data_IF_820242471223
#
_entry.id   IF_820242471223
#
_cell.length_a   1.000
_cell.length_b   1.000
_cell.length_c   1.000
_cell.angle_alpha   90.00
_cell.angle_beta   90.00
_cell.angle_gamma   90.00
#
_symmetry.space_group_name_H-M   'P 1'
#
loop_
_entity.id
_entity.type
_entity.pdbx_description
1 polymer ?
#
# COMPACT_ATOMS: atom_id res chain seq x y z
N UNK A 1 -29.87 33.61 65.48
CA UNK A 1 -28.72 32.80 64.56
C UNK A 1 -28.85 31.38 64.24
N UNK A 2 -29.96 30.86 64.32
CA UNK A 2 -29.55 29.61 64.40
C UNK A 2 -30.69 28.48 62.82
N UNK A 3 -31.46 29.14 62.24
CA UNK A 3 -32.52 29.07 61.89
C UNK A 3 -32.21 28.82 59.71
N UNK A 4 -31.12 29.68 59.90
CA UNK A 4 -30.37 30.01 58.46
C UNK A 4 -29.39 29.81 58.29
N UNK A 5 -28.93 28.65 58.49
CA UNK A 5 -27.49 27.74 58.49
C UNK A 5 -27.90 26.45 57.49
N UNK A 6 -29.01 25.88 57.58
CA UNK A 6 -29.81 24.29 57.48
C UNK A 6 -29.95 24.13 56.38
N UNK A 7 -30.14 25.41 55.24
CA UNK A 7 -31.00 25.29 54.25
C UNK A 7 -30.18 25.89 53.14
N UNK A 8 -28.97 26.38 53.37
CA UNK A 8 -27.54 26.67 52.00
C UNK A 8 -26.94 25.61 52.10
N UNK A 9 -26.91 24.74 53.09
CA UNK A 9 -25.95 23.24 53.32
C UNK A 9 -26.67 22.02 52.22
N UNK A 10 -28.13 22.27 51.90
CA UNK A 10 -28.36 21.24 51.42
C UNK A 10 -28.89 21.91 50.05
N UNK A 11 -28.86 22.72 49.65
CA UNK A 11 -28.85 23.17 48.08
C UNK A 11 -27.15 23.33 47.59
N UNK A 12 -26.40 23.50 48.15
CA UNK A 12 -24.79 22.91 47.66
C UNK A 12 -24.53 21.49 47.46
N UNK A 13 -25.17 20.69 48.35
CA UNK A 13 -25.03 19.13 48.23
C UNK A 13 -26.19 18.54 47.04
N UNK A 14 -27.29 19.05 46.71
CA UNK A 14 -28.20 19.13 45.91
C UNK A 14 -27.19 19.17 44.35
N UNK A 15 -26.90 20.82 44.35
CA UNK A 15 -25.57 20.77 43.68
C UNK A 15 -24.62 19.86 43.48
N UNK A 16 -24.38 19.61 43.90
CA UNK A 16 -22.79 18.43 43.77
C UNK A 16 -23.35 17.23 43.76
N UNK A 17 -24.30 16.71 44.39
CA UNK A 17 -24.73 15.17 43.57
C UNK A 17 -25.43 15.68 41.99
N UNK A 18 -25.56 16.68 41.77
CA UNK A 18 -25.98 16.80 40.42
C UNK A 18 -25.24 17.12 39.06
N UNK A 19 -23.99 17.45 39.68
CA UNK A 19 -22.35 17.39 38.89
C UNK A 19 -21.87 16.45 38.96
N UNK A 20 -22.44 14.93 39.62
CA UNK A 20 -21.65 13.86 39.34
C UNK A 20 -22.24 12.59 38.61
N UNK A 21 -22.91 13.23 37.84
CA UNK A 21 -23.78 11.79 36.95
C UNK A 21 -24.09 12.57 35.46
N UNK A 22 -22.95 12.85 35.06
CA UNK A 22 -22.99 12.64 33.95
C UNK A 22 -21.60 12.44 33.33
N UNK A 23 -21.76 11.00 33.97
CA UNK A 23 -20.58 10.11 33.14
C UNK A 23 -21.17 10.23 32.29
N UNK A 24 -20.92 10.70 31.28
CA UNK A 24 -20.61 10.05 29.33
C UNK A 24 -20.62 8.93 29.70
N UNK A 25 -21.53 7.79 29.29
CA UNK A 25 -20.97 6.43 28.70
C UNK A 25 -21.07 7.05 27.56
N UNK A 26 -19.61 7.29 27.47
CA UNK A 26 -18.79 7.37 25.98
C UNK A 26 -18.94 5.93 26.00
N UNK A 27 -19.91 5.08 25.38
CA UNK A 27 -19.48 4.05 25.31
C UNK A 27 -18.24 3.61 24.29
N UNK A 28 -17.16 3.12 24.73
CA UNK A 28 -15.56 3.08 24.43
C UNK A 28 -16.34 2.27 23.41
N UNK A 29 -15.71 2.53 22.21
CA UNK A 29 -16.12 2.24 20.87
C UNK A 29 -14.96 0.97 20.77
N UNK A 30 -14.87 -0.52 21.00
CA UNK A 30 -13.47 -1.28 20.91
C UNK A 30 -12.61 -0.77 19.86
N UNK A 31 -11.59 -0.71 20.06
CA UNK A 31 -10.46 -0.39 19.18
C UNK A 31 -10.43 -0.98 17.93
N UNK A 32 -10.56 0.09 16.57
CA UNK A 32 -10.54 -0.59 15.24
C UNK A 32 -9.64 -1.74 14.99
N UNK A 33 -10.06 -3.09 14.97
CA UNK A 33 -9.22 -4.72 14.60
C UNK A 33 -8.19 -3.59 13.26
N UNK A 34 -7.39 -4.07 13.05
CA UNK A 34 -6.38 -4.06 11.62
C UNK A 34 -5.40 -5.46 11.60
N UNK A 35 -5.61 -5.73 10.04
CA UNK A 35 -4.85 -6.74 9.87
C UNK A 35 -3.30 -6.24 9.46
N UNK A 36 -2.06 -6.19 9.73
CA UNK A 36 -1.15 -5.67 9.21
C UNK A 36 -0.12 -7.14 8.41
N UNK A 37 0.04 -7.00 7.02
CA UNK A 37 0.93 -8.23 6.21
C UNK A 37 2.49 -7.97 7.25
N UNK A 38 2.56 -9.26 7.54
CA UNK A 38 3.92 -9.10 8.05
C UNK A 38 4.89 -10.49 8.10
N UNK A 39 4.70 -11.07 6.85
CA UNK A 39 5.37 -12.49 6.28
C UNK A 39 6.46 -12.54 5.42
N UNK A 40 7.16 -13.27 5.35
CA UNK A 40 8.45 -13.10 4.38
C UNK A 40 8.53 -14.58 3.88
N UNK A 41 6.85 -15.56 3.36
CA UNK A 41 7.08 -16.92 3.19
C UNK A 41 6.96 -16.75 2.06
N UNK A 42 5.83 -15.65 1.38
CA UNK A 42 5.54 -15.21 -0.18
C UNK A 42 6.94 -14.40 -0.71
N UNK A 43 8.29 -14.23 -0.08
CA UNK A 43 9.12 -13.77 -1.04
C UNK A 43 8.85 -12.19 -1.41
N UNK A 44 7.38 -11.75 -0.50
CA UNK A 44 6.74 -10.22 -1.06
C UNK A 44 7.64 -9.36 0.45
N UNK A 45 7.97 -9.97 1.29
CA UNK A 45 8.71 -8.91 2.27
C UNK A 45 10.13 -9.94 2.95
N UNK A 46 11.02 -9.23 2.83
CA UNK A 46 12.62 -9.19 3.63
C UNK A 46 12.15 -8.69 4.95
N UNK A 47 12.25 -9.45 6.18
CA UNK A 47 12.46 -8.53 7.31
C UNK A 47 13.72 -9.14 8.19
N UNK A 48 14.67 -9.45 7.39
CA UNK A 48 16.07 -9.42 8.11
C UNK A 48 16.74 -7.98 7.77
N UNK A 49 16.24 -7.47 6.95
CA UNK A 49 16.84 -6.27 6.31
C UNK A 49 16.45 -4.72 6.12
N UNK A 50 14.73 -5.13 6.67
CA UNK A 50 13.77 -3.79 7.00
C UNK A 50 12.90 -4.07 8.24
N UNK A 51 13.27 -2.39 8.79
CA UNK A 51 12.44 -2.57 10.22
C UNK A 51 11.07 -1.78 9.88
N UNK A 52 10.95 -1.55 8.04
CA UNK A 52 9.65 -0.51 8.51
C UNK A 52 8.12 -1.57 8.79
N UNK A 53 8.46 -2.39 8.44
CA UNK A 53 6.77 -3.21 8.87
C UNK A 53 6.42 -2.99 10.73
N UNK A 54 7.73 -3.42 11.32
CA UNK A 54 8.21 -2.90 12.82
C UNK A 54 7.54 -2.06 13.49
N UNK A 55 8.28 -0.85 12.91
CA UNK A 55 7.93 0.43 12.67
C UNK A 55 6.27 0.96 12.59
N UNK A 56 6.12 0.68 11.55
CA UNK A 56 4.45 0.59 11.03
C UNK A 56 3.30 -0.39 12.34
N UNK A 57 3.78 -1.05 12.63
CA UNK A 57 3.07 -1.83 14.04
C UNK A 57 2.82 -1.40 14.89
N UNK A 58 4.25 -0.80 15.52
CA UNK A 58 4.58 -0.08 16.76
C UNK A 58 3.68 1.11 16.46
N UNK A 59 3.63 1.61 15.42
CA UNK A 59 2.65 3.03 15.52
C UNK A 59 0.98 3.17 15.08
N UNK A 60 0.68 1.53 15.05
CA UNK A 60 -0.51 1.69 14.89
C UNK A 60 -0.66 1.35 16.12
N UNK A 61 -0.23 0.74 17.04
CA UNK A 61 -0.63 0.25 18.35
C UNK A 61 -0.38 1.54 19.04
N UNK A 62 0.48 2.55 18.97
CA UNK A 62 0.94 3.34 19.53
C UNK A 62 -0.38 4.77 19.91
N UNK A 63 -1.19 4.41 18.41
CA UNK A 63 -2.41 5.05 18.01
C UNK A 63 -3.72 4.44 18.58
N UNK A 64 -3.39 3.56 19.47
CA UNK A 64 -4.65 2.82 20.04
C UNK A 64 -5.30 2.23 18.70
N UNK A 65 -4.70 1.50 18.18
CA UNK A 65 -5.32 0.51 17.11
C UNK A 65 -5.38 -0.58 17.62
N UNK A 66 -5.85 -1.90 17.50
CA UNK A 66 -5.88 -3.02 17.85
C UNK A 66 -5.23 -3.85 16.39
N UNK A 67 -4.09 -3.71 16.62
CA UNK A 67 -3.35 -4.20 15.30
C UNK A 67 -2.72 -6.27 15.73
N UNK A 68 -3.30 -6.60 14.42
CA UNK A 68 -2.89 -8.31 14.57
C UNK A 68 -1.88 -8.00 13.18
N UNK A 69 -0.62 -8.93 13.47
CA UNK A 69 0.27 -9.22 12.64
C UNK A 69 -0.10 -10.45 11.95
N UNK A 70 -0.24 -10.40 10.60
CA UNK A 70 -0.53 -11.43 9.78
C UNK A 70 0.82 -11.84 9.31
N UNK A 71 1.20 -12.96 10.19
CA UNK A 71 2.71 -13.64 9.76
C UNK A 71 2.73 -14.80 8.84
N UNK A 72 1.85 -15.39 8.30
CA UNK A 72 1.59 -16.57 7.22
C UNK A 72 0.74 -16.19 6.37
N UNK A 73 0.91 -14.51 5.58
CA UNK A 73 0.46 -14.21 4.66
C UNK A 73 -0.95 -13.54 4.27
N UNK A 74 -1.52 -13.85 3.42
CA UNK A 74 -3.12 -12.77 3.99
C UNK A 74 -3.71 -13.46 4.76
N UNK A 75 -4.35 -12.01 5.38
CA UNK A 75 -5.11 -12.61 6.97
C UNK A 75 -6.53 -12.84 6.58
N UNK A 76 -7.47 -13.23 7.46
CA UNK A 76 -9.08 -13.41 6.98
C UNK A 76 -9.71 -12.45 6.90
N UNK A 77 -9.98 -12.14 5.41
CA UNK A 77 -10.42 -11.13 5.09
C UNK A 77 -12.13 -11.19 5.69
N UNK A 78 -13.16 -12.47 5.35
CA UNK A 78 -14.15 -12.66 5.24
C UNK A 78 -14.85 -12.58 7.18
N UNK A 79 -16.14 -12.32 7.00
CA UNK A 79 -17.30 -12.53 8.36
C UNK A 79 -16.85 -11.57 9.19
N UNK A 80 -17.18 -11.87 10.84
CA UNK A 80 -17.81 -11.25 11.66
C UNK A 80 -15.55 -10.54 12.34
N UNK A 81 -14.95 -11.27 11.66
CA UNK A 81 -13.51 -11.54 12.04
C UNK A 81 -12.59 -10.57 11.27
N UNK A 82 -13.22 -10.32 9.76
CA UNK A 82 -12.21 -8.83 8.96
C UNK A 82 -12.11 -7.82 9.81
N UNK A 83 -11.01 -7.32 9.43
CA UNK A 83 -10.72 -6.24 9.97
C UNK A 83 -11.47 -5.12 9.49
N UNK A 84 -11.09 -3.85 10.54
CA UNK A 84 -11.73 -2.46 9.71
C UNK A 84 -11.02 -2.21 8.64
N UNK A 85 -9.27 -2.44 8.86
CA UNK A 85 -8.38 -1.96 7.46
C UNK A 85 -7.25 -3.24 7.80
N UNK A 86 -7.04 -3.59 6.45
CA UNK A 86 -5.86 -4.53 5.69
C UNK A 86 -4.68 -3.86 5.37
N UNK A 87 -3.56 -3.05 6.24
CA UNK A 87 -2.46 -2.80 5.82
C UNK A 87 -1.16 -3.49 5.22
N UNK A 88 -0.63 -3.10 4.17
CA UNK A 88 0.38 -3.60 3.51
C UNK A 88 1.65 -2.89 3.31
N UNK A 89 2.73 -3.07 4.18
CA UNK A 89 3.81 -2.07 4.22
C UNK A 89 4.73 -2.55 2.76
N UNK A 90 5.27 -1.40 2.80
CA UNK A 90 6.27 -1.25 1.48
C UNK A 90 7.31 -2.89 1.22
N UNK A 91 6.86 -3.03 -0.02
CA UNK A 91 7.31 -4.14 -0.89
C UNK A 91 8.77 -4.06 -0.90
N UNK A 92 9.53 -5.22 -0.56
CA UNK A 92 11.15 -5.23 -0.70
C UNK A 92 12.01 -6.26 -1.27
N UNK A 93 10.87 -7.12 -1.27
CA UNK A 93 10.98 -8.59 -1.93
C UNK A 93 10.81 -9.01 -3.16
N UNK A 94 11.14 -9.71 -3.41
CA UNK A 94 10.72 -10.22 -5.58
C UNK A 94 9.27 -10.21 -5.76
N UNK A 95 8.03 -10.91 -5.34
CA UNK A 95 6.96 -11.29 -5.26
C UNK A 95 6.10 -10.01 -5.30
N UNK A 96 5.10 -9.72 -6.10
CA UNK A 96 3.96 -8.31 -5.83
C UNK A 96 2.85 -9.09 -4.94
N UNK A 97 2.65 -8.18 -3.91
CA UNK A 97 1.45 -8.25 -3.30
C UNK A 97 0.13 -8.87 -3.81
N UNK A 98 0.29 -8.31 -5.16
CA UNK A 98 -1.31 -8.43 -5.89
C UNK A 98 -0.54 -10.18 -6.77
N UNK A 99 0.01 -11.23 -6.77
CA UNK A 99 0.74 -12.48 -7.20
C UNK A 99 0.78 -13.04 -5.93
N UNK A 100 0.97 -12.86 -4.53
CA UNK A 100 0.98 -13.61 -3.42
C UNK A 100 -0.33 -13.36 -2.50
N UNK A 101 -0.89 -12.77 -2.49
CA UNK A 101 -2.43 -12.76 -1.91
C UNK A 101 -3.35 -13.28 -2.75
N UNK A 102 -4.55 -13.87 -2.48
CA UNK A 102 -5.77 -14.28 -3.02
C UNK A 102 -6.72 -13.13 -3.14
N UNK A 103 -6.34 -12.33 -4.94
CA UNK A 103 -7.30 -11.43 -5.07
C UNK A 103 -8.31 -11.31 -5.00
N UNK A 104 -8.91 -11.92 -5.17
CA UNK A 104 -10.26 -12.68 -5.00
C UNK A 104 -10.97 -12.07 -3.73
N UNK A 105 -10.42 -12.25 -2.65
CA UNK A 105 -10.82 -12.45 -1.31
C UNK A 105 -10.73 -10.83 -0.88
N UNK A 106 -9.42 -9.93 -1.27
CA UNK A 106 -8.98 -8.92 -1.59
C UNK A 106 -10.23 -8.11 -1.82
N UNK A 107 -10.65 -8.36 -3.09
CA UNK A 107 -11.97 -7.81 -3.96
C UNK A 107 -13.62 -7.83 -3.50
N UNK A 108 -13.31 -9.11 -2.77
CA UNK A 108 -14.97 -9.12 -1.80
C UNK A 108 -14.49 -8.17 -0.32
N UNK A 109 -13.56 -8.29 0.14
CA UNK A 109 -13.80 -7.39 1.39
C UNK A 109 -13.28 -6.26 0.85
N UNK A 110 -13.08 -5.55 -0.53
CA UNK A 110 -12.62 -3.97 -0.38
C UNK A 110 -14.59 -4.21 -0.73
N UNK A 111 -15.31 -4.58 -1.66
CA UNK A 111 -16.51 -5.06 -2.07
C UNK A 111 -17.63 -4.60 -0.95
N UNK A 112 -16.93 -5.81 0.46
CA UNK A 112 -18.17 -5.40 1.61
C UNK A 112 -17.87 -4.22 2.50
N UNK A 113 -17.04 -2.83 2.08
CA UNK A 113 -16.90 -2.26 2.88
C UNK A 113 -15.24 -1.85 3.05
N UNK A 114 -14.08 -2.87 3.03
CA UNK A 114 -12.78 -3.24 3.78
C UNK A 114 -12.50 -2.06 3.41
N UNK A 115 -10.96 -1.25 4.25
CA UNK A 115 -10.29 -0.81 3.53
C UNK A 115 -8.56 -1.53 3.34
N UNK A 116 -8.18 -1.24 2.26
CA UNK A 116 -6.65 -1.72 2.14
C UNK A 116 -5.85 -0.34 2.18
N UNK A 117 -5.08 -0.53 2.96
CA UNK A 117 -3.55 0.77 3.10
C UNK A 117 -3.24 -0.14 2.35
N UNK A 118 -2.08 0.51 1.71
CA UNK A 118 -0.81 -0.17 0.31
C UNK A 118 0.24 0.32 0.47
N UNK A 119 1.57 0.27 0.60
CA UNK A 119 2.38 0.75 -0.16
C UNK A 119 3.03 0.04 -0.97
N UNK A 120 3.81 0.91 -1.85
CA UNK A 120 4.19 0.44 -2.73
C UNK A 120 5.62 -0.51 -2.82
N UNK A 121 6.15 -1.37 -4.07
CA UNK A 121 7.34 -1.14 -4.09
C UNK A 121 8.12 -0.28 -4.31
N UNK A 122 9.56 0.04 -4.12
CA UNK A 122 10.27 1.07 -4.45
C UNK A 122 10.74 1.00 -5.70
N UNK A 123 11.08 -0.04 -6.17
CA UNK A 123 11.27 -0.52 -7.16
C UNK A 123 9.92 -0.87 -8.57
N UNK A 124 10.14 -0.49 -9.60
CA UNK A 124 8.94 -0.99 -10.56
C UNK A 124 7.58 0.16 -10.98
N UNK A 125 8.27 1.69 -11.10
CA UNK A 125 7.45 2.59 -11.84
C UNK A 125 6.37 2.31 -11.37
N UNK A 126 5.31 2.35 -10.14
CA UNK A 126 3.81 1.94 -9.48
C UNK A 126 3.11 1.10 -10.50
N UNK A 127 4.02 -0.25 -11.07
CA UNK A 127 3.73 -1.34 -11.61
C UNK A 127 2.74 -2.44 -10.01
N UNK A 128 3.31 -2.58 -9.07
CA UNK A 128 2.91 -3.26 -8.45
C UNK A 128 1.26 -2.52 -7.39
N UNK A 129 1.05 -1.39 -7.31
CA UNK A 129 -0.10 -0.21 -7.12
C UNK A 129 -1.00 -0.19 -8.29
N UNK A 130 -0.19 -0.56 -9.31
CA UNK A 130 -1.24 -0.90 -10.78
C UNK A 130 -2.17 -1.90 -10.55
N UNK A 131 -1.32 -3.04 -10.68
CA UNK A 131 -1.77 -4.56 -10.44
C UNK A 131 -2.15 -4.86 -9.36
N UNK A 132 -2.07 -4.29 -7.85
CA UNK A 132 -3.03 -4.91 -6.72
C UNK A 132 -4.20 -3.90 -6.88
N UNK A 133 -4.41 -2.58 -7.44
CA UNK A 133 -5.40 -1.68 -7.23
C UNK A 133 -6.62 -2.21 -8.22
N UNK A 134 -6.00 -2.70 -9.45
CA UNK A 134 -6.72 -2.90 -10.49
C UNK A 134 -7.48 -4.47 -10.22
N UNK A 135 -7.37 -5.51 -9.56
CA UNK A 135 -7.83 -6.35 -9.06
C UNK A 135 -8.37 -5.93 -7.96
N UNK A 136 -7.82 -5.94 -6.94
CA UNK A 136 -8.83 -5.12 -5.37
C UNK A 136 -9.84 -4.60 -5.74
N UNK A 137 -9.64 -3.33 -6.67
CA UNK A 137 -11.27 -2.68 -7.33
C UNK A 137 -11.93 -3.22 -8.24
N UNK A 138 -11.27 -4.60 -9.15
CA UNK A 138 -11.97 -5.06 -10.15
C UNK A 138 -12.11 -3.93 -11.33
N UNK A 139 -10.82 -3.16 -11.59
CA UNK A 139 -11.24 -2.22 -12.70
C UNK A 139 -10.75 -2.89 -13.91
N UNK A 140 -11.60 -2.32 -15.31
CA UNK A 140 -11.52 -2.92 -16.13
C UNK A 140 -10.70 -1.73 -17.42
N UNK A 141 -10.15 -2.74 -18.12
CA UNK A 141 -9.46 -1.54 -19.10
C UNK A 141 -7.74 -1.55 -18.37
N UNK A 142 -7.31 -0.43 -19.33
CA UNK A 142 -5.55 0.00 -19.11
C UNK A 142 -5.37 1.12 -17.99
N UNK A 143 -4.19 1.37 -17.68
CA UNK A 143 -3.89 2.65 -16.74
C UNK A 143 -3.19 3.45 -18.40
N UNK A 144 -3.78 4.75 -17.94
CA UNK A 144 -3.31 5.98 -18.87
C UNK A 144 -1.61 6.42 -18.23
N UNK A 145 -1.96 6.41 -17.16
CA UNK A 145 -0.53 7.09 -15.93
C UNK A 145 -0.68 6.48 -15.03
N UNK A 146 0.09 6.02 -14.15
CA UNK A 146 0.27 5.69 -13.16
C UNK A 146 1.93 5.53 -12.53
N UNK A 147 3.01 6.93 -12.67
CA UNK A 147 3.92 6.36 -12.49
C UNK A 147 5.10 7.18 -11.52
N UNK A 148 5.82 6.42 -10.93
CA UNK A 148 7.20 7.76 -10.57
C UNK A 148 7.61 7.88 -11.51
N UNK A 149 7.49 9.61 -11.09
CA UNK A 149 7.88 10.61 -11.93
C UNK A 149 9.30 10.53 -12.53
N UNK A 150 10.44 9.81 -12.45
CA UNK A 150 12.05 10.25 -12.73
C UNK A 150 12.32 8.39 -12.54
N UNK A 151 12.83 8.29 -13.73
CA UNK A 151 13.38 7.13 -14.12
C UNK A 151 15.11 7.41 -12.73
N UNK A 152 15.60 7.89 -12.90
CA UNK A 152 16.24 8.03 -11.41
C UNK A 152 16.34 8.58 -10.43
N UNK A 153 16.80 6.99 -9.31
CA UNK A 153 16.67 7.20 -8.09
C UNK A 153 17.31 8.25 -7.65
N UNK A 154 18.53 9.37 -7.68
CA UNK A 154 19.27 10.27 -7.38
C UNK A 154 18.20 11.70 -7.48
N UNK A 155 18.04 12.00 -8.31
CA UNK A 155 17.56 13.42 -8.82
C UNK A 155 16.33 13.33 -8.20
N UNK A 156 15.72 12.08 -8.14
CA UNK A 156 14.49 12.13 -7.81
C UNK A 156 14.37 12.60 -5.95
N UNK A 157 14.64 12.10 -5.69
CA UNK A 157 15.30 12.53 -4.44
C UNK A 157 15.82 13.65 -4.08
N UNK A 158 16.22 14.38 -4.71
CA UNK A 158 16.41 16.26 -4.25
C UNK A 158 15.35 16.92 -4.53
N UNK A 159 14.44 16.85 -5.12
CA UNK A 159 13.23 17.16 -5.70
C UNK A 159 12.23 16.76 -4.78
N UNK A 160 11.62 16.18 -4.82
CA UNK A 160 10.88 15.85 -3.28
C UNK A 160 11.10 16.27 -2.01
N UNK A 161 12.50 16.57 -1.88
CA UNK A 161 12.95 16.85 -0.33
C UNK A 161 12.51 18.82 -0.61
N UNK A 162 12.44 19.32 -1.17
CA UNK A 162 12.09 20.77 -1.59
C UNK A 162 10.33 21.35 -0.74
N UNK A 163 9.64 20.79 -1.02
CA UNK A 163 8.42 21.40 -0.17
C UNK A 163 7.88 19.97 0.64
N UNK A 164 7.04 20.17 1.07
CA UNK A 164 5.95 19.35 2.51
C UNK A 164 5.11 19.00 1.60
N UNK A 165 4.67 17.73 1.83
CA UNK A 165 2.80 16.93 1.15
C UNK A 165 1.86 18.31 1.83
N UNK A 166 1.06 17.93 0.83
CA UNK A 166 0.07 19.19 1.38
C UNK A 166 -1.22 18.64 0.70
N UNK A 167 -2.21 18.27 1.85
CA UNK A 167 -3.44 18.51 1.75
C UNK A 167 -3.90 18.55 0.03
N UNK A 168 -4.44 17.51 -0.58
CA UNK A 168 -5.27 18.10 -1.94
C UNK A 168 -6.39 18.49 -1.66
N UNK A 169 -7.03 19.43 -2.93
CA UNK A 169 -8.34 19.71 -2.68
C UNK A 169 -9.55 18.46 -3.12
N UNK A 170 -9.08 17.36 -3.65
CA UNK A 170 -9.77 16.04 -3.81
C UNK A 170 -9.91 15.29 -2.79
N UNK A 171 -9.04 15.30 -1.69
CA UNK A 171 -9.32 14.95 -0.67
C UNK A 171 -10.59 14.87 -0.03
N UNK A 172 -11.33 15.48 0.09
CA UNK A 172 -12.32 16.08 0.84
C UNK A 172 -13.74 14.97 -0.02
N UNK A 173 -13.56 14.96 -1.03
CA UNK A 173 -14.35 14.13 -2.06
C UNK A 173 -14.05 12.51 -1.84
N UNK A 174 -12.66 12.03 -1.20
CA UNK A 174 -12.46 10.78 -0.39
C UNK A 174 -13.21 10.74 1.17
N UNK A 175 -12.72 11.93 1.85
CA UNK A 175 -13.52 11.66 3.06
C UNK A 175 -13.86 13.17 3.79
N UNK A 176 -15.06 13.44 3.70
CA UNK A 176 -15.09 14.51 3.80
C UNK A 176 -15.27 15.22 5.62
N UNK A 177 -14.77 16.47 5.88
CA UNK A 177 -14.52 16.72 7.15
C UNK A 177 -15.52 16.38 7.94
N UNK A 178 -16.90 16.29 7.62
CA UNK A 178 -18.39 15.99 8.54
C UNK A 178 -18.50 14.57 8.71
N UNK A 179 -17.41 13.62 8.15
CA UNK A 179 -17.49 12.15 8.16
C UNK A 179 -16.00 11.38 8.81
N UNK A 180 -15.48 12.16 8.63
CA UNK A 180 -14.12 11.29 8.46
C UNK A 180 -13.40 12.03 9.69
N UNK A 181 -13.37 13.50 10.36
CA UNK A 181 -12.84 14.18 10.74
C UNK A 181 -11.77 15.48 9.60
N UNK A 182 -10.79 15.86 10.23
CA UNK A 182 -10.22 17.15 9.50
C UNK A 182 -8.80 16.09 9.04
N UNK A 183 -8.35 15.80 7.99
CA UNK A 183 -7.18 15.29 7.54
C UNK A 183 -6.47 16.08 7.76
N UNK A 184 -4.75 15.23 8.09
CA UNK A 184 -3.79 16.93 8.19
C UNK A 184 -3.52 17.57 6.90
N UNK A 185 -3.27 18.71 7.17
CA UNK A 185 -3.20 20.30 6.49
C UNK A 185 -1.55 19.62 5.45
N UNK A 186 -0.38 19.01 6.25
CA UNK A 186 0.62 19.27 5.92
C UNK A 186 1.21 17.45 6.62
N UNK A 187 2.03 16.61 5.37
CA UNK A 187 2.71 15.34 6.10
C UNK A 187 4.06 16.11 6.46
N UNK A 188 4.76 15.20 7.47
CA UNK A 188 6.40 15.88 7.26
C UNK A 188 7.34 15.10 6.04
N UNK A 189 7.80 16.06 5.75
CA UNK A 189 9.08 15.42 4.66
C UNK A 189 9.53 14.38 5.23
N UNK A 190 10.14 13.73 4.42
CA UNK A 190 11.04 12.30 4.69
C UNK A 190 11.69 11.77 3.38
N UNK A 191 13.25 11.05 3.65
CA UNK A 191 14.04 10.40 2.71
C UNK A 191 13.57 9.38 1.63
N UNK A 192 12.60 9.26 2.63
CA UNK A 192 12.09 7.67 2.27
C UNK A 192 10.29 7.89 1.20
N UNK A 193 9.89 8.65 1.33
CA UNK A 193 9.13 9.35 0.13
C UNK A 193 8.82 8.52 -1.31
N UNK A 194 7.86 8.18 -2.13
CA UNK A 194 7.44 7.71 -3.23
C UNK A 194 6.61 9.11 -3.78
N UNK A 195 7.19 9.03 -4.82
CA UNK A 195 5.51 10.23 -5.58
C UNK A 195 5.31 9.24 -6.71
N UNK A 196 4.18 9.24 -7.30
CA UNK A 196 3.13 9.31 -8.85
C UNK A 196 2.53 10.07 -9.08
N UNK A 197 2.55 10.08 -10.21
CA UNK A 197 1.66 10.71 -11.05
C UNK A 197 0.09 10.52 -10.76
N UNK A 198 -0.58 11.65 -10.84
CA UNK A 198 -2.27 11.93 -10.40
C UNK A 198 -2.43 9.92 -11.42
N UNK A 199 -2.33 8.81 -10.65
CA UNK A 199 -3.13 7.88 -11.62
C UNK A 199 -4.61 7.78 -12.27
N UNK A 200 -4.29 7.54 -13.59
CA UNK A 200 -5.64 8.01 -14.20
C UNK A 200 -5.75 6.31 -15.00
N UNK A 201 -7.48 5.71 -15.08
CA UNK A 201 -7.68 4.55 -15.49
C UNK A 201 -8.51 4.50 -16.69
N UNK A 202 -8.91 3.88 -17.30
CA UNK A 202 -9.90 3.69 -18.19
C UNK A 202 -11.57 3.28 -18.35
N UNK A 203 -11.40 2.48 -17.15
CA UNK A 203 -12.46 1.99 -16.56
C UNK A 203 -13.31 3.61 -16.19
N UNK A 204 -14.87 3.25 -16.80
CA UNK A 204 -15.49 4.48 -16.49
C UNK A 204 -15.96 4.71 -14.85
N UNK A 205 -15.99 3.76 -13.86
CA UNK A 205 -16.34 3.33 -12.68
C UNK A 205 -15.27 3.92 -12.21
N UNK A 206 -13.96 3.52 -12.32
CA UNK A 206 -12.72 3.71 -11.61
C UNK A 206 -12.28 5.54 -10.83
N UNK A 207 -12.33 5.47 -9.63
CA UNK A 207 -11.55 6.52 -8.88
C UNK A 207 -10.69 6.38 -8.29
N UNK A 208 -9.94 7.86 -8.74
CA UNK A 208 -8.48 7.72 -8.80
C UNK A 208 -8.87 9.42 -7.71
N UNK A 209 -8.05 9.43 -6.38
CA UNK A 209 -8.17 11.14 -5.60
C UNK A 209 -6.94 11.35 -5.36
N UNK A 210 -6.21 12.44 -5.60
CA UNK A 210 -5.33 12.84 -4.90
C UNK A 210 -5.49 12.50 -3.16
N UNK A 211 -4.65 12.54 -2.15
CA UNK A 211 -5.24 12.61 -0.94
C UNK A 211 -3.77 13.72 -0.61
N UNK A 212 -2.94 14.04 -1.22
CA UNK A 212 -1.39 14.66 -1.04
C UNK A 212 -0.56 14.56 -1.84
N UNK A 213 -0.12 15.94 -2.60
CA UNK A 213 1.14 16.48 -3.33
C UNK A 213 1.90 17.10 -2.55
N UNK A 214 3.13 16.78 -3.34
CA UNK A 214 4.18 17.18 -2.68
C UNK A 214 4.52 18.98 -3.27
N UNK A 215 4.12 19.86 -2.32
CA UNK A 215 4.39 21.06 -2.72
C UNK A 215 3.59 21.71 -3.38
N UNK A 216 2.08 20.96 -3.21
CA UNK A 216 0.86 21.40 -4.26
C UNK A 216 1.02 20.92 -5.71
N UNK A 217 1.37 20.39 -6.09
CA UNK A 217 1.96 19.93 -7.69
C UNK A 217 1.31 18.80 -7.37
N UNK A 218 -0.05 18.79 -7.95
CA UNK A 218 -0.63 17.92 -8.75
C UNK A 218 0.03 16.68 -9.57
N UNK A 219 1.11 16.91 -10.14
CA UNK A 219 1.48 15.88 -10.79
C UNK A 219 2.93 14.82 -10.12
N UNK A 220 3.13 15.25 -8.52
CA UNK A 220 3.54 14.65 -7.42
C UNK A 220 2.92 13.91 -7.03
N UNK A 221 2.02 13.59 -6.42
CA UNK A 221 1.03 12.87 -5.82
C UNK A 221 1.91 11.84 -4.93
N UNK A 222 1.57 11.77 -3.34
CA UNK A 222 2.09 11.36 -2.19
C UNK A 222 1.32 10.19 -1.54
N UNK A 223 0.02 10.52 -1.68
CA UNK A 223 -0.73 9.48 -0.92
C UNK A 223 -1.51 9.55 -2.04
N UNK A 224 -2.38 8.85 -2.59
CA UNK A 224 -3.47 8.50 -3.11
C UNK A 224 -4.69 7.42 -2.66
N UNK A 225 -6.21 7.87 -3.16
CA UNK A 225 -7.16 7.05 -2.55
C UNK A 225 -7.62 6.42 -4.36
N UNK A 226 -8.15 5.12 -3.77
CA UNK A 226 -9.01 4.62 -5.06
C UNK A 226 -10.10 4.31 -4.68
N UNK A 227 -11.27 3.90 -5.42
CA UNK A 227 -12.67 3.45 -5.19
C UNK A 227 -13.14 2.89 -6.94
N UNK A 228 -14.29 2.09 -6.63
CA UNK A 228 -15.06 2.07 -7.94
C UNK A 228 -16.60 2.78 -7.31
N UNK A 229 -17.31 3.27 -8.27
CA UNK A 229 -18.97 3.50 -8.64
C UNK A 229 -19.32 2.17 -7.69
N UNK A 230 -19.85 3.00 -6.49
CA UNK A 230 -20.86 1.60 -6.25
C UNK A 230 -20.03 0.87 -5.07
N UNK A 231 -18.62 0.73 -4.87
CA UNK A 231 -18.15 -0.18 -3.96
C UNK A 231 -17.83 0.58 -2.44
N UNK A 232 -18.67 -0.30 -1.83
CA UNK A 232 -18.23 0.28 -0.70
C UNK A 232 -17.10 0.57 0.33
N UNK A 233 -16.08 -0.20 -0.14
CA UNK A 233 -14.98 -0.01 0.34
C UNK A 233 -13.71 1.08 -0.58
N UNK A 234 -12.46 1.22 -0.16
CA UNK A 234 -11.05 1.70 -1.19
C UNK A 234 -9.84 1.07 -1.08
N UNK A 235 -8.89 1.46 -1.51
CA UNK A 235 -7.56 1.38 -1.46
C UNK A 235 -6.77 2.22 -1.29
N UNK A 236 -5.90 2.64 -0.35
CA UNK A 236 -5.38 4.21 -0.19
C UNK A 236 -4.13 3.78 -0.44
N UNK A 237 -3.34 4.14 -1.38
CA UNK A 237 -1.67 4.22 -1.62
C UNK A 237 -0.78 5.24 -0.82
N UNK A 238 -0.32 4.84 0.16
CA UNK A 238 0.97 5.72 0.69
C UNK A 238 2.17 5.90 0.40
N UNK A 239 3.14 7.20 -0.14
CA UNK A 239 4.21 6.60 -0.84
C UNK A 239 5.64 6.75 0.09
N UNK A 240 4.87 6.93 1.76
CA UNK A 240 5.98 7.17 2.66
C UNK A 240 6.14 5.78 3.58
N UNK A 241 7.47 5.37 3.36
CA UNK A 241 7.72 4.28 4.27
C UNK A 241 8.32 4.50 5.63
N UNK A 242 7.88 3.72 6.23
CA UNK A 242 8.15 3.91 7.88
C UNK A 242 10.02 3.27 7.94
N UNK A 243 10.42 2.64 6.89
CA UNK A 243 11.54 2.56 6.98
C UNK A 243 12.90 3.42 8.47
N UNK A 244 12.49 5.10 7.96
CA UNK A 244 13.35 5.76 9.17
C UNK A 244 13.00 6.08 10.35
N UNK A 245 11.65 4.99 10.67
CA UNK A 245 10.90 5.06 11.81
C UNK A 245 9.34 6.05 11.32
N UNK A 246 8.62 6.09 12.89
CA UNK A 246 7.35 6.65 12.11
C UNK A 246 7.39 8.32 12.47
N UNK A 247 6.37 8.72 11.92
CA UNK A 247 5.93 10.47 12.00
C UNK A 247 4.82 10.56 12.18
N UNK A 248 4.62 11.59 12.55
CA UNK A 248 3.28 11.91 13.72
C UNK A 248 2.27 12.16 12.64
N UNK A 249 2.08 13.26 11.55
CA UNK A 249 1.25 13.35 10.90
C UNK A 249 1.14 12.13 9.82
N UNK A 250 1.64 11.31 9.14
CA UNK A 250 1.69 10.06 8.70
C UNK A 250 1.03 9.04 9.76
N UNK A 251 1.32 9.14 10.43
CA UNK A 251 0.34 8.01 11.55
C UNK A 251 -0.56 8.72 12.36
N UNK A 252 -1.09 10.12 11.65
CA UNK A 252 -2.21 10.75 11.78
C UNK A 252 -3.27 10.16 10.89
N UNK A 253 -2.82 10.58 9.45
CA UNK A 253 -3.45 10.67 8.38
C UNK A 253 -4.15 8.42 8.63
N UNK A 254 -3.05 7.83 8.58
CA UNK A 254 -3.22 6.75 9.26
C UNK A 254 -4.60 5.68 9.89
N UNK A 255 -4.11 6.31 11.13
CA UNK A 255 -5.28 6.69 12.31
C UNK A 255 -6.79 7.30 11.65
N UNK A 256 -6.75 7.77 11.06
CA UNK A 256 -7.92 8.70 10.66
C UNK A 256 -8.56 8.13 9.67
N UNK A 257 -7.73 7.56 8.62
CA UNK A 257 -8.16 6.75 7.40
C UNK A 257 -9.24 5.40 7.83
N UNK A 258 -8.40 4.85 8.74
CA UNK A 258 -8.81 3.53 9.92
C UNK A 258 -10.17 4.15 10.39
N UNK A 259 -10.12 5.15 11.13
CA UNK A 259 -11.24 5.42 12.38
C UNK A 259 -12.35 5.34 11.27
N UNK A 260 -12.01 6.37 10.17
CA UNK A 260 -13.19 6.64 8.82
C UNK A 260 -14.04 5.44 8.67
N UNK A 261 -13.23 4.46 8.26
CA UNK A 261 -13.76 3.16 7.32
C UNK A 261 -14.88 2.65 8.65
N UNK A 262 -13.90 2.31 9.50
CA UNK A 262 -14.43 1.65 11.23
C UNK A 262 -16.08 2.30 11.76
N UNK A 263 -15.81 3.48 11.36
CA UNK A 263 -16.98 4.00 11.72
C UNK A 263 -18.14 4.55 10.50
N UNK A 264 -17.91 3.53 9.08
CA UNK A 264 -18.80 3.74 8.30
C UNK A 264 -18.97 5.14 7.79
N UNK A 265 -17.95 5.88 8.05
CA UNK A 265 -17.71 7.33 7.83
C UNK A 265 -17.68 7.32 5.99
N UNK A 266 -16.58 6.78 5.32
CA UNK A 266 -16.38 6.81 4.06
C UNK A 266 -17.90 6.35 3.20
N UNK A 267 -17.98 7.15 2.15
CA UNK A 267 -19.33 7.09 1.12
C UNK A 267 -18.88 7.00 -0.06
N UNK A 268 -19.59 6.16 -0.55
CA UNK A 268 -18.51 5.07 -1.70
C UNK A 268 -18.72 6.31 -3.50
N UNK A 269 -18.52 6.26 -3.91
CA UNK A 269 -18.41 6.98 -5.47
C UNK A 269 -19.77 6.93 -6.02
N UNK A 270 -20.69 7.99 -6.30
CA UNK A 270 -21.32 7.63 -7.38
C UNK A 270 -20.90 7.31 -8.86
N UNK A 271 -19.83 7.59 -9.33
CA UNK A 271 -19.61 7.54 -10.21
C UNK A 271 -17.88 7.83 -10.43
N UNK A 272 -17.05 7.13 -11.36
CA UNK A 272 -15.66 7.37 -11.82
C UNK A 272 -15.48 8.89 -12.14
N UNK A 273 -13.71 9.27 -12.06
CA UNK A 273 -13.60 10.29 -11.93
C UNK A 273 -12.53 10.53 -13.46
N UNK A 274 -12.19 9.37 -14.47
CA UNK A 274 -11.65 9.81 -15.90
C UNK A 274 -11.23 11.26 -15.95
N UNK A 275 -12.19 11.97 -16.09
CA UNK A 275 -12.66 13.44 -16.78
C UNK A 275 -11.78 14.34 -15.75
N UNK A 276 -11.98 13.95 -14.60
CA UNK A 276 -11.52 15.43 -13.26
C UNK A 276 -9.80 15.26 -13.70
N UNK A 277 -9.34 14.80 -14.32
CA UNK A 277 -7.76 14.58 -14.38
C UNK A 277 -7.27 15.83 -15.66
N UNK A 278 -6.31 15.95 -15.00
CA UNK A 278 -5.56 17.58 -15.63
C UNK A 278 -4.95 16.91 -16.66
N UNK A 279 -5.95 17.26 -18.27
CA UNK A 279 -4.66 16.93 -19.15
C UNK A 279 -3.75 18.06 -19.99
N UNK A 280 -3.17 18.32 -19.17
CA UNK A 280 -2.13 19.10 -19.09
C UNK A 280 -0.40 18.73 -18.40
N UNK A 281 -1.37 17.48 -17.67
CA UNK A 281 0.08 16.79 -17.42
C UNK A 281 0.12 15.62 -18.18
N UNK A 282 -0.03 15.54 -19.37
CA UNK A 282 0.45 14.21 -19.92
C UNK A 282 1.43 13.99 -21.08
N UNK A 283 1.55 15.57 -21.36
CA UNK A 283 2.22 15.96 -22.60
C UNK A 283 3.90 15.31 -22.12
N UNK A 284 4.18 15.91 -20.48
CA UNK A 284 5.73 15.88 -20.22
C UNK A 284 5.69 14.27 -19.56
N UNK A 285 4.99 13.08 -18.98
CA UNK A 285 4.78 12.14 -18.70
C UNK A 285 4.74 11.17 -19.40
N UNK A 286 4.21 11.43 -20.64
CA UNK A 286 4.18 10.43 -21.81
C UNK A 286 5.98 10.55 -22.66
N UNK A 287 6.35 11.36 -22.72
CA UNK A 287 7.83 11.67 -22.91
C UNK A 287 8.73 11.13 -22.15
N UNK A 288 8.35 10.97 -20.67
CA UNK A 288 9.18 9.89 -19.69
C UNK A 288 8.74 8.53 -20.06
N UNK A 289 7.50 8.37 -20.29
CA UNK A 289 6.75 6.63 -20.30
C UNK A 289 8.01 6.37 -21.30
N UNK A 290 7.97 6.32 -22.39
CA UNK A 290 8.62 6.11 -23.76
C UNK A 290 10.10 5.80 -23.77
N UNK A 291 10.71 6.54 -22.53
CA UNK A 291 12.15 6.43 -21.96
C UNK A 291 12.16 5.33 -21.24
N UNK A 292 10.89 5.12 -20.47
CA UNK A 292 11.65 3.96 -19.31
C UNK A 292 11.18 2.76 -20.10
N UNK A 293 9.95 3.07 -20.54
CA UNK A 293 9.44 1.40 -21.44
C UNK A 293 10.80 0.82 -22.50
N UNK A 294 11.89 1.70 -22.90
CA UNK A 294 12.38 1.40 -23.84
C UNK A 294 13.82 0.45 -22.44
N UNK A 295 13.83 0.84 -21.61
CA UNK A 295 15.01 0.19 -20.53
C UNK A 295 14.20 -0.90 -19.75
N UNK A 296 12.99 -1.09 -19.77
CA UNK A 296 12.37 -2.68 -19.13
C UNK A 296 13.02 -3.32 -20.20
N UNK A 297 11.96 -3.20 -21.46
CA UNK A 297 12.49 -3.99 -22.80
C UNK A 297 14.41 -4.70 -22.41
N UNK A 298 15.03 -3.43 -22.11
CA UNK A 298 16.99 -4.03 -22.05
C UNK A 298 16.75 -4.58 -20.51
N UNK A 299 16.40 -4.18 -19.43
CA UNK A 299 16.69 -5.72 -18.11
C UNK A 299 15.95 -6.92 -18.83
N UNK A 300 15.03 -6.88 -18.87
CA UNK A 300 14.50 -7.76 -19.23
C UNK A 300 15.29 -8.40 -20.32
N UNK A 301 15.88 -8.47 -21.51
CA UNK A 301 16.80 -8.82 -22.36
C UNK A 301 17.64 -8.78 -21.71
N UNK A 302 18.47 -8.51 -20.44
CA UNK A 302 19.66 -8.46 -19.64
C UNK A 302 20.22 -9.69 -18.73
N UNK A 303 18.22 -9.81 -18.30
CA UNK A 303 18.20 -10.99 -17.35
C UNK A 303 18.05 -12.20 -18.20
N UNK A 304 17.53 -11.71 -19.44
CA UNK A 304 17.77 -13.35 -20.14
C UNK A 304 18.88 -13.83 -21.19
N UNK A 305 19.72 -12.83 -21.47
CA UNK A 305 21.36 -12.83 -21.94
C UNK A 305 22.53 -13.30 -20.70
N UNK A 306 22.00 -13.27 -19.41
CA UNK A 306 23.26 -13.33 -18.31
C UNK A 306 23.44 -15.09 -17.98
N UNK A 307 22.49 -15.89 -19.23
CA UNK A 307 23.16 -17.21 -19.17
C UNK A 307 23.61 -17.62 -20.12
N UNK A 308 24.97 -17.37 -20.28
CA UNK A 308 25.90 -18.39 -21.51
C UNK A 308 27.32 -16.97 -21.71
N UNK A 309 28.41 -16.87 -21.26
CA UNK A 309 29.64 -16.50 -21.19
C UNK A 309 30.22 -16.59 -22.74
N UNK A 310 31.60 -15.75 -22.29
CA UNK A 310 32.06 -15.24 -23.92
C UNK A 310 31.73 -14.34 -24.96
N UNK A 311 32.15 -13.30 -24.75
CA UNK A 311 32.58 -12.33 -26.00
C UNK A 311 32.98 -12.99 -27.60
N UNK A 312 33.23 -11.58 -28.58
CA UNK A 312 31.90 -10.31 -28.47
C UNK A 312 32.53 -9.56 -30.69
N UNK A 313 31.41 -8.66 -30.70
CA UNK A 313 31.72 -7.76 -31.53
C UNK A 313 31.26 -7.84 -33.43
N UNK A 314 30.86 -7.04 -33.94
CA UNK A 314 30.03 -6.95 -34.29
C UNK A 314 29.40 -7.16 -36.13
N UNK A 315 28.88 -7.75 -36.58
CA UNK A 315 28.78 -7.50 -37.87
C UNK A 315 27.89 -6.19 -38.29
N UNK A 316 28.77 -5.18 -39.36
CA UNK A 316 28.14 -4.34 -40.06
C UNK A 316 27.03 -4.39 -41.08
N UNK A 317 26.18 -3.16 -40.69
CA UNK A 317 24.68 -3.00 -41.11
C UNK A 317 24.85 -2.44 -42.41
N UNK A 318 24.17 -3.76 -43.65
CA UNK A 318 24.12 -3.06 -45.11
C UNK A 318 23.50 -1.55 -44.73
N UNK A 319 24.28 -0.74 -45.95
CA UNK A 319 23.65 0.70 -46.04
C UNK A 319 22.14 0.68 -46.99
N UNK A 320 21.34 1.42 -46.48
CA UNK A 320 20.50 1.72 -47.36
C UNK A 320 20.70 2.43 -48.80
N UNK A 321 20.39 2.56 -49.90
CA UNK A 321 20.48 2.79 -51.21
C UNK A 321 19.87 4.43 -51.36
N UNK A 322 20.04 5.33 -51.30
CA UNK A 322 19.12 6.33 -52.15
C UNK A 322 18.89 6.38 -53.29
N UNK A 323 17.34 6.00 -53.30
CA UNK A 323 16.22 6.85 -55.04
C UNK A 323 15.36 6.49 -54.77
N UNK A 324 14.29 7.67 -54.55
CA UNK A 324 13.22 7.20 -54.53
C UNK A 324 12.48 8.52 -54.32
N UNK A 325 12.23 9.20 -55.04
CA UNK A 325 11.53 10.46 -55.64
C UNK A 325 9.90 10.78 -55.12
N UNK A 326 9.58 11.77 -54.33
CA UNK A 326 8.64 11.54 -53.53
C UNK A 326 6.90 11.47 -54.68
N UNK A 327 6.76 10.31 -54.89
CA UNK A 327 5.06 11.15 -55.95
C UNK A 327 3.90 11.68 -54.94
N UNK A 328 3.10 12.37 -55.81
CA UNK A 328 2.26 13.27 -55.35
C UNK A 328 1.00 12.70 -54.17
N UNK A 329 0.83 13.05 -53.34
CA UNK A 329 -0.49 12.91 -52.49
C UNK A 329 -1.31 12.87 -53.35
N UNK A 330 -2.48 11.75 -52.66
CA UNK A 330 -3.54 11.63 -53.53
C UNK A 330 -4.41 12.68 -52.39
N UNK A 331 -5.53 13.53 -53.35
CA UNK A 331 -6.90 14.27 -52.61
C UNK A 331 -8.07 12.67 -51.75
N UNK A 332 -8.38 12.94 -50.79
CA UNK A 332 -8.95 12.89 -49.79
C UNK A 332 -10.85 12.40 -50.54
N UNK A 333 -11.00 11.25 -50.77
CA UNK A 333 -12.02 10.97 -51.20
C UNK A 333 -13.14 10.86 -50.33
N UNK A 334 -14.52 11.55 -50.79
CA UNK A 334 -15.55 11.66 -49.94
C UNK A 334 -15.93 10.32 -49.04
N UNK A 335 -16.12 10.75 -47.41
CA UNK A 335 -16.47 9.41 -46.85
C UNK A 335 -17.99 8.63 -47.26
N UNK A 336 -18.51 7.48 -47.22
CA UNK A 336 -19.59 6.89 -47.72
C UNK A 336 -20.63 6.99 -46.37
N UNK A 337 -22.04 7.28 -46.48
CA UNK A 337 -22.85 7.68 -45.39
C UNK A 337 -23.08 6.35 -45.00
N UNK A 338 -23.47 6.11 -43.29
CA UNK A 338 -23.96 4.85 -42.84
C UNK A 338 -24.79 4.41 -43.42
N UNK A 339 -24.93 2.90 -43.62
CA UNK A 339 -26.43 2.66 -43.96
C UNK A 339 -26.85 2.28 -42.55
N UNK A 340 -28.63 2.11 -42.22
CA UNK A 340 -29.24 1.67 -41.32
C UNK A 340 -28.71 0.55 -40.68
N UNK A 341 -28.45 0.07 -39.64
CA UNK A 341 -28.36 -1.45 -39.16
C UNK A 341 -30.05 -1.76 -38.80
N UNK A 342 -30.26 -3.15 -39.47
CA UNK A 342 -31.82 -3.15 -38.85
C UNK A 342 -31.78 -3.49 -37.40
N UNK A 343 -32.87 -3.33 -36.49
CA UNK A 343 -33.21 -3.36 -35.29
C UNK A 343 -33.38 -4.87 -34.92
N UNK A 344 -32.95 -5.39 -34.27
CA UNK A 344 -32.92 -6.59 -33.44
C UNK A 344 -34.01 -7.09 -32.97
N UNK A 345 -35.33 -8.27 -33.12
CA UNK A 345 -36.43 -8.77 -32.55
C UNK A 345 -36.07 -8.89 -31.27
N UNK A 346 -37.38 -8.57 -30.79
CA UNK A 346 -37.09 -9.10 -29.11
C UNK A 346 -36.87 -10.60 -28.86
N UNK A 347 -36.44 -10.94 -27.91
CA UNK A 347 -35.96 -12.28 -27.65
C UNK A 347 -37.38 -12.82 -26.81
N UNK A 348 -37.67 -14.00 -26.76
CA UNK A 348 -38.81 -14.63 -25.92
C UNK A 348 -38.44 -14.45 -24.41
N UNK A 349 -39.62 -14.17 -24.29
CA UNK A 349 -39.58 -13.79 -22.69
C UNK A 349 -39.24 -15.39 -21.73
N UNK A 350 -38.69 -15.51 -20.86
CA UNK A 350 -38.01 -16.69 -20.42
C UNK A 350 -39.65 -17.73 -19.56
N UNK A 351 -39.98 -18.85 -19.63
CA UNK A 351 -41.10 -19.11 -19.21
C UNK A 351 -40.99 -19.84 -17.20
N UNK A 352 -41.91 -19.57 -16.54
CA UNK A 352 -41.22 -19.49 -15.09
C UNK A 352 -40.76 -20.99 -15.07
N UNK A 353 -39.65 -20.92 -14.33
CA UNK A 353 -39.03 -22.04 -13.77
C UNK A 353 -39.77 -22.56 -12.42
N UNK A 354 -40.18 -23.81 -12.19
CA UNK A 354 -41.02 -24.21 -10.90
C UNK A 354 -40.18 -24.00 -9.72
N UNK A 355 -40.53 -24.36 -8.60
CA UNK A 355 -40.28 -23.99 -7.23
C UNK A 355 -40.19 -25.26 -6.80
N UNK A 356 -38.60 -25.59 -6.88
CA UNK A 356 -38.16 -26.91 -6.23
C UNK A 356 -38.85 -26.96 -4.66
N UNK A 357 -39.04 -28.19 -4.19
CA UNK A 357 -39.09 -28.32 -2.97
C UNK A 357 -38.15 -28.43 -1.86
N UNK A 358 -38.60 -28.04 -0.82
CA UNK A 358 -37.27 -27.74 0.28
C UNK A 358 -36.45 -28.93 0.63
N UNK A 359 -35.44 -29.23 0.57
CA UNK A 359 -34.43 -30.19 0.55
C UNK A 359 -34.54 -30.78 2.11
N UNK A 360 -34.72 -31.79 2.58
CA UNK A 360 -34.81 -32.05 4.15
C UNK A 360 -33.48 -32.01 4.54
N UNK A 361 -33.07 -31.40 5.40
CA UNK A 361 -31.88 -31.07 6.41
C UNK A 361 -31.28 -32.10 6.82
N UNK A 362 -30.05 -32.31 6.58
CA UNK A 362 -29.24 -33.46 7.04
C UNK A 362 -28.84 -33.57 8.41
N UNK A 363 -29.14 -34.79 9.68
CA UNK A 363 -28.79 -34.98 10.24
C UNK A 363 -26.98 -34.39 10.41
N UNK A 364 -27.13 -33.59 11.90
CA UNK A 364 -25.56 -33.42 12.51
C UNK A 364 -24.49 -34.58 12.23
N UNK A 365 -23.84 -34.27 11.42
CA UNK A 365 -22.66 -35.93 11.56
C UNK A 365 -21.94 -35.48 13.25
N UNK A 366 -21.61 -36.89 13.11
CA UNK A 366 -20.89 -36.93 14.64
C UNK A 366 -19.42 -36.29 14.75
N UNK A 367 -19.10 -35.57 15.73
CA UNK A 367 -18.03 -34.47 16.28
C UNK A 367 -16.79 -36.09 16.26
N UNK A 368 -15.64 -34.91 15.21
CA UNK A 368 -14.66 -36.02 15.50
C UNK A 368 -13.81 -35.91 16.47
N UNK A 369 -13.29 -37.34 16.92
CA UNK A 369 -12.14 -37.44 18.04
C UNK A 369 -11.35 -36.65 18.53
N UNK A 370 -10.79 -36.10 19.14
CA UNK A 370 -9.54 -35.28 19.57
C UNK A 370 -8.11 -35.64 18.75
N UNK A 371 -7.73 -35.34 18.07
CA UNK A 371 -6.22 -36.13 18.34
C UNK A 371 -5.52 -36.13 19.40
N UNK A 372 -4.89 -37.21 19.34
CA UNK A 372 -3.51 -36.78 20.19
C UNK A 372 -2.83 -35.80 20.13
N UNK A 373 -2.31 -35.11 21.38
CA UNK A 373 -1.32 -34.33 22.05
C UNK A 373 0.16 -35.07 21.58
N UNK A 374 0.52 -33.84 20.82
CA UNK A 374 2.22 -34.40 20.61
C UNK A 374 3.33 -34.53 21.29
N UNK A 375 4.22 -35.70 22.02
CA UNK A 375 4.81 -35.79 22.32
C UNK A 375 6.00 -34.15 22.59
N UNK A 376 6.30 -34.17 23.82
CA UNK A 376 7.54 -33.25 24.05
C UNK A 376 8.80 -32.99 23.38
N UNK A 377 9.32 -32.69 22.76
CA UNK A 377 10.41 -32.65 21.97
C UNK A 377 11.87 -32.84 23.35
N UNK A 378 12.98 -33.50 22.40
CA UNK A 378 13.98 -34.09 23.54
C UNK A 378 14.64 -32.76 23.97
N UNK A 379 14.92 -32.03 25.53
CA UNK A 379 15.99 -31.32 25.47
C UNK A 379 17.13 -31.39 25.03
N UNK A 380 17.82 -30.04 24.59
CA UNK A 380 19.05 -29.78 24.07
C UNK A 380 20.18 -30.42 25.08
N UNK A 381 21.23 -31.03 24.73
CA UNK A 381 22.49 -31.76 25.38
C UNK A 381 23.34 -30.17 25.75
N UNK A 382 23.95 -29.97 26.68
CA UNK A 382 24.66 -29.11 27.16
C UNK A 382 25.83 -28.96 26.35
N UNK A 383 26.24 -27.54 25.73
CA UNK A 383 27.28 -27.76 25.23
C UNK A 383 28.97 -27.86 26.09
N UNK A 384 29.92 -28.13 25.41
CA UNK A 384 31.09 -28.53 26.00
C UNK A 384 32.04 -27.27 26.49
N UNK A 385 32.11 -27.35 27.78
CA UNK A 385 33.06 -26.22 28.36
C UNK A 385 34.23 -26.11 27.40
N UNK A 386 34.39 -24.71 27.58
CA UNK A 386 35.52 -24.27 26.61
C UNK A 386 37.53 -24.41 27.48
N UNK A 387 38.51 -25.14 27.05
CA UNK A 387 39.70 -25.53 27.22
C UNK A 387 40.55 -24.45 27.62
N UNK A 388 41.25 -24.28 28.51
CA UNK A 388 42.01 -23.42 29.12
C UNK A 388 42.87 -23.00 28.71
N UNK A 389 43.51 -22.05 28.20
CA UNK A 389 44.48 -21.11 27.70
C UNK A 389 45.67 -21.64 28.02
N UNK A 390 46.85 -21.44 27.00
CA UNK A 390 47.95 -22.03 27.51
C UNK A 390 48.59 -21.11 28.51
N UNK A 391 49.32 -20.91 29.63
CA UNK A 391 50.15 -20.10 30.23
C UNK A 391 51.33 -19.87 29.27
N UNK A 392 51.74 -18.44 29.69
CA UNK A 392 52.72 -17.80 29.03
C UNK A 392 54.07 -18.18 29.42
N UNK A 393 54.95 -17.85 28.63
CA UNK A 393 56.62 -18.42 28.44
C UNK A 393 56.71 -17.24 29.59
N UNK A 394 58.11 -17.89 30.11
CA UNK A 394 59.26 -16.66 31.13
C UNK A 394 59.68 -15.85 29.96
N UNK A 395 60.39 -14.62 29.43
CA UNK A 395 60.86 -13.99 28.61
C UNK A 395 62.69 -14.29 29.37
N UNK A 396 63.61 -15.13 28.39
CA UNK A 396 65.05 -14.71 28.92
C UNK A 396 65.72 -13.28 28.53
N UNK A 397 65.95 -12.87 29.49
CA UNK A 397 66.98 -12.07 29.68
C UNK A 397 68.41 -12.06 28.81
N UNK A 398 68.66 -11.67 28.22
CA UNK A 398 70.31 -11.39 27.80
C UNK A 398 70.35 -9.54 27.39
N UNK A 399 70.86 -9.37 28.37
CA UNK A 399 71.64 -8.12 28.39
C UNK A 399 73.15 -8.61 27.34
N UNK A 400 73.63 -7.65 26.90
CA UNK A 400 75.09 -7.64 26.37
C UNK A 400 75.57 -6.45 26.16
N UNK A 401 75.76 -5.46 26.90
CA UNK A 401 76.13 -3.99 26.82
C UNK A 401 77.52 -4.33 25.64
N UNK A 402 78.32 -3.60 24.69
CA UNK A 402 79.33 -3.74 24.01
C UNK A 402 79.53 -2.42 23.64
N UNK A 403 80.03 -1.52 24.36
CA UNK A 403 80.90 -0.01 23.97
C UNK A 403 81.84 -0.70 22.57
N UNK A 404 81.67 0.49 21.76
CA UNK A 404 83.22 1.25 21.53
C UNK A 404 83.04 2.00 19.77
N UNK A 405 82.81 3.41 19.85
CA UNK A 405 83.57 4.64 18.83
C UNK A 405 84.47 3.74 18.07
N UNK A 406 84.44 4.14 16.61
CA UNK A 406 85.69 4.40 15.76
C UNK A 406 85.15 5.65 14.62
N UNK A 407 85.35 6.79 14.43
CA UNK A 407 85.81 7.78 13.79
C UNK A 407 85.99 7.71 11.92
N UNK A 408 85.06 8.04 11.38
CA UNK A 408 85.08 8.27 10.22
C UNK A 408 84.56 10.20 9.60
#
# INVERSE_FOLDING_TARGET
>A
MANYITCSAMALIARAVALISMVSLATAYPAPKVSLYLSDESGVLDLNWDSAPQNMQQQLEQLGLSVEAATHGQPQLDGASSPAAYVIPVQNGHTFYSSAEDMHKVAQYVAAGGLVVLLDAVAGAGAATRDFVSQALGYQGEWTVCSSSHPNAQESRHIIRASKPQLSEWASAFLSPAAGGLLPETLEEARVLTALTWCRHQDTSAVSLPLYTQGGDDTKVVAQAFGKSGSRGAVVWLGYSWKDGSQQRWGSLLHKLISAFANGAYTAPSAGNAEAHPAAAFDSVLEAASDAAAEVDAVVRRMMTSAVGVYPSPVPSPSPEEDGKPNKSPKPSKSPKPSKSPSPEPSPSPEPEQEDKPNKSPKPGKSPKPSPSPSPSPSPCPSPSPEPEPSPRPGRSRNNGGRRMKHL
#
